data_IF_811852959413
#
_entry.id   IF_811852959413
#
_cell.length_a   1.000
_cell.length_b   1.000
_cell.length_c   1.000
_cell.angle_alpha   90.00
_cell.angle_beta   90.00
_cell.angle_gamma   90.00
#
_symmetry.space_group_name_H-M   'P 1'
#
loop_
_entity.id
_entity.type
_entity.pdbx_description
1 polymer ?
#
# COMPACT_ATOMS: atom_id res chain seq x y z
N UNK A 1 11.89 22.85 -33.56
CA UNK A 1 10.87 22.32 -32.52
C UNK A 1 11.62 21.46 -31.70
N UNK A 2 11.18 22.01 -30.44
CA UNK A 2 12.13 21.04 -29.24
C UNK A 2 10.35 20.16 -28.97
N UNK A 3 10.41 19.16 -28.92
CA UNK A 3 9.75 18.19 -28.31
C UNK A 3 9.87 17.98 -26.98
N UNK A 4 9.86 18.96 -25.62
CA UNK A 4 9.42 18.98 -24.84
C UNK A 4 9.23 17.18 -23.89
N UNK A 5 9.96 16.39 -23.27
CA UNK A 5 9.94 15.60 -23.01
C UNK A 5 9.09 15.83 -21.60
N UNK A 6 7.82 15.58 -21.16
CA UNK A 6 7.23 15.46 -20.37
C UNK A 6 7.27 14.20 -19.40
N UNK A 7 7.63 14.66 -18.19
CA UNK A 7 8.46 13.19 -17.13
C UNK A 7 7.21 13.19 -16.42
N UNK A 8 6.27 12.32 -16.55
CA UNK A 8 5.41 12.10 -15.46
C UNK A 8 5.84 11.59 -14.38
N UNK A 9 5.86 12.05 -13.27
CA UNK A 9 5.96 11.58 -12.04
C UNK A 9 5.24 10.76 -11.14
N UNK A 10 4.50 9.73 -10.92
CA UNK A 10 3.53 9.04 -10.24
C UNK A 10 3.45 8.97 -8.90
N UNK A 11 3.01 9.64 -8.35
CA UNK A 11 2.87 9.57 -6.89
C UNK A 11 1.60 8.67 -6.32
N UNK A 12 1.85 7.58 -5.72
CA UNK A 12 1.33 6.33 -5.28
C UNK A 12 0.74 6.76 -3.89
N UNK A 13 -0.51 7.26 -3.69
CA UNK A 13 -1.01 7.26 -2.74
C UNK A 13 -1.71 6.78 -1.94
N UNK A 14 -1.35 6.40 -0.76
CA UNK A 14 -1.90 5.33 -0.01
C UNK A 14 -2.36 6.04 1.55
N UNK A 15 -3.42 5.37 2.16
CA UNK A 15 -3.50 5.63 3.56
C UNK A 15 -3.55 4.21 4.88
N UNK A 16 -2.84 4.61 5.79
CA UNK A 16 -3.26 3.55 6.76
C UNK A 16 -4.36 3.74 7.84
N UNK A 17 -5.52 3.05 7.81
CA UNK A 17 -6.73 3.52 8.63
C UNK A 17 -6.65 2.17 9.26
N UNK A 18 -7.71 2.30 10.37
CA UNK A 18 -8.03 1.32 11.09
C UNK A 18 -9.39 1.29 11.60
N UNK A 19 -9.84 -0.32 11.17
CA UNK A 19 -11.18 -0.81 11.89
C UNK A 19 -11.92 -0.29 12.92
N UNK A 20 -13.08 -0.75 13.29
CA UNK A 20 -13.37 -0.53 14.41
C UNK A 20 -12.96 -1.71 15.95
N UNK A 21 -12.54 -2.33 15.25
CA UNK A 21 -11.85 -3.47 16.15
C UNK A 21 -10.38 -3.29 16.15
N UNK A 22 -9.85 -2.02 15.76
CA UNK A 22 -8.27 -1.66 16.17
C UNK A 22 -7.54 -2.51 15.12
N UNK A 23 -7.93 -3.48 13.97
CA UNK A 23 -6.89 -4.02 13.03
C UNK A 23 -6.76 -2.49 12.20
N UNK A 24 -5.42 -2.74 11.63
CA UNK A 24 -4.57 -1.75 10.44
C UNK A 24 -5.20 -2.23 8.92
N UNK A 25 -5.35 -1.13 8.42
CA UNK A 25 -5.36 -1.62 7.04
C UNK A 25 -4.97 -0.81 6.08
N UNK A 26 -4.57 -1.21 5.13
CA UNK A 26 -4.35 -0.28 4.05
C UNK A 26 -5.10 0.06 2.72
N UNK A 27 -5.52 1.39 2.15
CA UNK A 27 -5.76 1.52 1.38
C UNK A 27 -4.68 2.07 -0.04
N UNK A 28 -5.26 2.12 -1.16
CA UNK A 28 -4.51 1.53 -2.19
C UNK A 28 -4.88 1.15 -3.53
N UNK A 29 -4.67 2.29 -4.46
CA UNK A 29 -5.50 2.13 -5.84
C UNK A 29 -7.23 1.62 -5.55
N UNK A 30 -7.72 2.03 -4.38
CA UNK A 30 -9.18 1.74 -4.05
C UNK A 30 -9.73 0.50 -3.69
N UNK A 31 -8.52 0.19 -3.13
CA UNK A 31 -8.57 -1.73 -2.51
C UNK A 31 -8.38 -1.51 -1.15
N UNK A 32 -9.15 -2.08 -0.48
CA UNK A 32 -8.73 -2.48 1.17
C UNK A 32 -7.83 -3.81 1.24
N UNK A 33 -6.87 -3.41 1.81
CA UNK A 33 -5.75 -4.77 2.44
C UNK A 33 -5.54 -4.54 3.95
N UNK A 34 -5.78 -6.01 4.38
CA UNK A 34 -5.47 -6.19 6.17
C UNK A 34 -3.97 -6.45 5.81
N UNK A 35 -4.03 -6.21 6.69
CA UNK A 35 -1.75 -6.55 7.29
C UNK A 35 -1.88 -8.16 7.48
N UNK A 36 -0.74 -8.78 6.71
CA UNK A 36 -0.79 -10.08 6.48
C UNK A 36 0.58 -10.58 7.62
N UNK A 37 1.76 -9.40 7.47
CA UNK A 37 2.67 -9.86 8.19
C UNK A 37 3.79 -8.53 8.19
N UNK A 38 4.11 -8.47 9.21
CA UNK A 38 5.50 -7.59 9.42
C UNK A 38 7.07 -8.39 9.43
N UNK A 39 7.87 -7.62 8.46
CA UNK A 39 9.32 -8.25 8.81
C UNK A 39 10.10 -7.25 8.61
N UNK A 40 11.05 -6.75 9.54
CA UNK A 40 11.90 -5.68 9.48
C UNK A 40 10.83 -4.34 9.68
N UNK A 41 11.38 -3.36 8.92
CA UNK A 41 10.60 -2.44 7.99
C UNK A 41 9.75 -2.64 7.30
N UNK A 42 9.45 -3.97 6.36
CA UNK A 42 8.67 -4.19 5.37
C UNK A 42 7.27 -4.94 5.98
N UNK A 43 5.72 -4.05 5.52
CA UNK A 43 4.60 -4.51 5.83
C UNK A 43 4.26 -5.43 4.58
N UNK A 44 3.65 -6.44 4.61
CA UNK A 44 2.56 -7.34 3.41
C UNK A 44 1.45 -6.89 3.99
N UNK A 45 0.59 -6.77 3.42
CA UNK A 45 -0.85 -6.41 2.99
C UNK A 45 -1.62 -6.95 1.87
N UNK A 46 -2.48 -7.88 2.31
CA UNK A 46 -2.80 -8.92 1.68
C UNK A 46 -4.68 -8.47 0.87
N UNK A 47 -4.97 -8.29 -0.29
CA UNK A 47 -6.46 -7.50 -0.53
C UNK A 47 -7.11 -7.95 0.75
N UNK A 48 -8.21 -7.63 0.95
CA UNK A 48 -9.60 -8.25 1.77
C UNK A 48 -11.04 -8.62 0.82
N UNK A 49 -10.51 -8.30 -0.59
CA UNK A 49 -11.75 -8.56 -1.29
C UNK A 49 -11.61 -10.30 -1.48
N UNK A 50 -13.45 -10.80 -1.15
CA UNK A 50 -13.47 -12.62 -1.25
C UNK A 50 -13.46 -12.55 -2.48
N UNK A 51 -12.71 -13.83 -2.62
CA UNK A 51 -12.68 -14.95 -4.29
C UNK A 51 -11.39 -15.02 -4.42
N UNK A 52 -11.16 -15.44 -5.68
CA UNK A 52 -9.45 -15.94 -6.22
C UNK A 52 -8.77 -14.94 -6.56
N UNK A 53 -9.16 -13.62 -5.73
CA UNK A 53 -8.25 -12.26 -6.05
C UNK A 53 -7.15 -12.04 -4.67
N UNK A 54 -5.94 -12.73 -5.09
CA UNK A 54 -4.95 -12.91 -4.47
C UNK A 54 -3.80 -11.48 -4.92
N UNK A 55 -4.21 -10.52 -4.91
CA UNK A 55 -3.49 -9.69 -4.53
C UNK A 55 -2.73 -9.25 -3.18
N UNK A 56 -1.67 -8.35 -3.85
CA UNK A 56 -0.86 -8.18 -2.17
C UNK A 56 0.13 -7.14 -2.40
N UNK A 57 0.35 -5.94 -1.37
CA UNK A 57 1.14 -5.10 -1.41
C UNK A 57 1.96 -5.14 -0.42
N UNK A 58 3.01 -4.94 -0.95
CA UNK A 58 4.38 -4.77 -0.26
C UNK A 58 4.44 -2.91 0.35
N UNK A 59 4.74 -2.55 1.65
CA UNK A 59 5.01 -1.79 1.81
C UNK A 59 6.52 -1.40 2.49
N UNK A 60 7.43 -0.77 2.39
CA UNK A 60 8.98 -0.69 2.95
C UNK A 60 8.66 0.41 3.42
N UNK A 61 8.88 0.16 5.13
CA UNK A 61 9.23 1.56 5.75
C UNK A 61 10.49 1.86 5.70
N UNK A 62 10.34 3.19 5.87
CA UNK A 62 11.58 4.23 4.80
C UNK A 62 12.56 4.24 6.46
N UNK A 63 12.81 3.46 7.29
CA UNK A 63 13.91 2.95 8.09
C UNK A 63 13.95 4.29 8.92
N UNK A 64 13.07 5.09 8.65
CA UNK A 64 13.17 6.39 9.62
C UNK A 64 12.95 6.50 11.20
N UNK A 65 11.90 5.58 11.66
CA UNK A 65 11.48 5.15 12.82
C UNK A 65 11.67 4.35 13.59
N UNK A 66 12.39 4.57 14.88
CA UNK A 66 12.70 3.66 15.78
C UNK A 66 12.10 5.28 17.07
#
# INVERSE_FOLDING_TARGET
MHYGNNIYITVKMFSITETTKGRKCLLFHEYRYHRERICNTTTYWRCERLGNFHARVVQKGDGLLS
#
